data_IF_799852199436
#
_entry.id   IF_799852199436
#
_cell.length_a   1.000
_cell.length_b   1.000
_cell.length_c   1.000
_cell.angle_alpha   90.00
_cell.angle_beta   90.00
_cell.angle_gamma   90.00
#
_symmetry.space_group_name_H-M   'P 1'
#
loop_
_entity.id
_entity.type
_entity.pdbx_description
1 polymer ?
#
# COMPACT_ATOMS: atom_id res chain seq x y z
N UNK A 1 3.52 -1.92 -4.94
CA UNK A 1 2.48 -2.64 -4.68
C UNK A 1 1.98 -3.83 -5.64
N UNK A 2 1.47 -5.06 -5.17
CA UNK A 2 0.56 -5.98 -6.36
C UNK A 2 -0.43 -6.46 -5.82
N UNK A 3 -1.24 -6.61 -7.27
CA UNK A 3 -2.74 -7.61 -6.48
C UNK A 3 -2.33 -8.93 -7.66
N UNK A 4 -2.42 -10.22 -6.28
CA UNK A 4 -2.46 -11.30 -6.85
C UNK A 4 -3.53 -11.88 -6.51
N UNK A 5 -4.34 -12.11 -7.97
CA UNK A 5 -5.45 -12.32 -7.11
C UNK A 5 -6.33 -12.16 -5.76
N UNK A 6 -6.59 -12.80 -5.15
CA UNK A 6 -7.57 -12.47 -3.77
C UNK A 6 -6.45 -11.90 -2.52
N UNK A 7 -5.32 -11.44 -3.13
CA UNK A 7 -4.04 -11.54 -2.26
C UNK A 7 -3.49 -9.78 -2.82
N UNK A 8 -2.97 -9.15 -1.84
CA UNK A 8 -2.65 -8.27 -1.89
C UNK A 8 -0.82 -8.45 -1.39
N UNK A 9 0.34 -7.93 -2.18
CA UNK A 9 1.72 -8.18 -2.07
C UNK A 9 2.18 -6.78 -2.14
N UNK A 10 3.30 -6.13 -1.14
CA UNK A 10 3.90 -4.98 -0.77
C UNK A 10 5.11 -5.48 -0.61
N UNK A 11 6.30 -4.91 -1.35
CA UNK A 11 7.84 -5.25 -1.39
C UNK A 11 8.65 -4.02 -0.68
N UNK A 12 8.80 -3.72 0.52
CA UNK A 12 9.62 -2.60 0.22
C UNK A 12 11.26 -2.60 1.35
N UNK A 13 11.94 -1.71 1.31
CA UNK A 13 13.03 -1.65 1.76
C UNK A 13 12.71 -0.89 3.32
N UNK A 14 13.41 -1.86 4.26
CA UNK A 14 13.01 -1.18 5.53
C UNK A 14 13.81 -0.17 6.26
N UNK A 15 14.92 0.01 5.76
CA UNK A 15 16.37 0.57 6.44
C UNK A 15 17.09 0.78 5.28
N UNK A 16 16.92 1.96 5.20
CA UNK A 16 18.20 2.94 3.97
C UNK A 16 19.09 3.68 5.14
N UNK A 17 20.52 3.69 4.83
CA UNK A 17 21.83 4.27 5.31
C UNK A 17 21.80 5.10 4.26
N UNK A 18 21.41 6.77 4.43
CA UNK A 18 21.98 7.85 3.65
C UNK A 18 23.11 8.40 4.25
N UNK A 19 23.44 8.02 5.32
CA UNK A 19 24.36 9.13 5.90
C UNK A 19 25.79 8.64 5.52
N UNK A 20 26.40 7.63 4.86
CA UNK A 20 27.79 7.06 5.01
C UNK A 20 28.66 7.48 4.22
N UNK A 21 28.44 8.78 3.65
CA UNK A 21 29.02 10.49 3.17
C UNK A 21 30.55 10.03 3.33
N UNK A 22 30.75 9.83 4.98
CA UNK A 22 32.53 9.52 5.26
C UNK A 22 33.54 8.58 4.57
N UNK A 23 32.49 7.55 4.24
CA UNK A 23 33.73 6.94 3.72
C UNK A 23 33.93 6.58 2.14
N UNK A 24 33.76 7.75 1.36
CA UNK A 24 33.52 7.70 -0.09
C UNK A 24 32.50 6.79 -0.77
N UNK A 25 31.39 6.25 -0.17
CA UNK A 25 30.23 5.23 -0.74
C UNK A 25 28.94 6.71 -1.15
N UNK A 26 28.93 6.77 -1.99
CA UNK A 26 28.02 8.33 -2.62
C UNK A 26 26.46 7.39 -2.62
N UNK A 27 26.36 6.04 -2.84
CA UNK A 27 25.24 5.47 -3.10
C UNK A 27 24.51 5.26 -1.64
N UNK A 28 23.40 5.02 -1.47
CA UNK A 28 22.59 4.88 -0.17
C UNK A 28 22.69 3.28 -0.22
N UNK A 29 22.59 2.73 1.70
CA UNK A 29 22.83 1.83 1.32
C UNK A 29 21.70 0.93 2.00
N UNK A 30 20.94 0.07 1.66
CA UNK A 30 20.39 -0.65 1.72
C UNK A 30 20.68 -2.11 3.01
N UNK A 31 19.75 -2.24 3.96
CA UNK A 31 20.18 -3.15 5.07
C UNK A 31 18.98 -4.30 5.43
N UNK A 32 18.25 -4.29 4.38
CA UNK A 32 17.46 -5.03 4.21
C UNK A 32 15.46 -4.81 3.25
N UNK A 33 15.30 -5.84 3.04
CA UNK A 33 13.96 -5.76 1.91
C UNK A 33 12.78 -6.57 2.96
N UNK A 34 11.73 -5.81 3.21
CA UNK A 34 10.13 -6.59 4.13
C UNK A 34 9.57 -6.45 3.34
N UNK A 35 8.81 -8.15 3.12
CA UNK A 35 7.50 -8.80 2.51
C UNK A 35 6.36 -8.42 3.24
N UNK A 36 5.20 -7.92 2.88
CA UNK A 36 3.99 -7.73 3.67
C UNK A 36 3.08 -8.22 2.52
N UNK A 37 2.35 -9.63 2.93
CA UNK A 37 1.47 -10.14 2.15
C UNK A 37 0.36 -10.16 2.86
N UNK A 38 -1.15 -10.05 2.44
CA UNK A 38 -2.55 -9.37 2.67
C UNK A 38 -2.98 -10.79 1.89
N UNK A 39 -3.62 -11.99 2.69
CA UNK A 39 -4.30 -13.34 1.85
C UNK A 39 -5.77 -13.20 1.98
N UNK A 40 -6.32 -13.61 1.07
CA UNK A 40 -7.46 -14.17 1.22
C UNK A 40 -9.07 -12.80 1.80
N UNK A 41 -8.45 -11.90 0.78
CA UNK A 41 -9.24 -10.62 0.51
C UNK A 41 -11.06 -10.76 -0.22
N UNK A 42 -11.89 -10.37 0.75
CA UNK A 42 -13.04 -10.60 0.38
C UNK A 42 -13.88 -9.17 1.27
N UNK A 43 -15.36 -9.57 0.47
CA UNK A 43 -16.17 -8.87 0.75
C UNK A 43 -15.51 -7.33 0.84
N UNK A 44 -15.40 -6.55 -0.51
CA UNK A 44 -14.91 -5.35 -0.61
C UNK A 44 -15.91 -4.45 -0.86
N UNK A 45 -15.86 -3.20 -0.71
CA UNK A 45 -16.58 -2.13 -0.66
C UNK A 45 -15.53 -1.14 -1.00
N UNK A 46 -16.30 0.11 -2.15
CA UNK A 46 -15.72 1.47 -2.80
C UNK A 46 -16.66 2.08 -2.59
N UNK A 47 -16.00 3.16 -1.78
CA UNK A 47 -17.17 4.61 -2.00
C UNK A 47 -15.82 5.66 -2.05
N UNK A 48 -16.53 6.30 -3.09
CA UNK A 48 -16.29 7.09 -3.42
C UNK A 48 -16.91 8.77 -3.24
N UNK A 49 -16.11 9.95 -2.64
CA UNK A 49 -16.35 10.78 -1.97
C UNK A 49 -15.90 11.99 -3.12
N UNK A 50 -16.68 12.41 -3.31
CA UNK A 50 -16.75 13.80 -4.45
C UNK A 50 -16.81 15.42 -4.06
N UNK A 51 -17.05 15.63 -2.78
CA UNK A 51 -17.45 17.14 -2.30
C UNK A 51 -17.13 16.72 -0.56
N UNK A 52 -15.97 16.33 -0.56
CA UNK A 52 -16.37 15.45 0.97
C UNK A 52 -17.06 15.11 2.10
N UNK A 53 -18.62 15.25 1.47
CA UNK A 53 -19.75 14.90 2.29
C UNK A 53 -20.96 13.77 1.52
N UNK A 54 -21.14 13.66 0.46
CA UNK A 54 -21.47 12.65 -0.93
C UNK A 54 -20.65 11.90 -1.30
N UNK A 55 -20.90 10.24 -0.92
CA UNK A 55 -20.46 9.75 -1.02
C UNK A 55 -21.36 8.60 -2.72
N UNK A 56 -20.77 8.22 -3.46
CA UNK A 56 -21.19 7.12 -4.10
C UNK A 56 -20.40 5.93 -4.40
N UNK A 57 -21.21 4.62 -4.55
CA UNK A 57 -20.20 3.02 -4.59
C UNK A 57 -19.31 3.44 -6.25
N UNK A 58 -18.35 2.96 -6.43
CA UNK A 58 -17.05 2.84 -7.45
C UNK A 58 -17.85 1.19 -8.01
N UNK A 59 -18.06 1.08 -8.98
CA UNK A 59 -18.65 -0.01 -9.81
C UNK A 59 -17.25 -0.34 -10.84
N UNK A 60 -16.20 0.46 -11.54
CA UNK A 60 -15.79 0.32 -11.86
C UNK A 60 -14.11 -0.48 -11.03
N UNK A 61 -13.52 -1.05 -11.70
CA UNK A 61 -12.29 -2.14 -11.03
C UNK A 61 -11.21 -0.99 -11.86
N UNK A 62 -11.18 0.13 -10.92
CA UNK A 62 -10.00 0.78 -10.59
C UNK A 62 -8.72 -0.04 -10.21
N UNK A 63 -7.29 -0.32 -11.09
CA UNK A 63 -6.40 -0.78 -10.22
C UNK A 63 -5.81 0.10 -9.34
N UNK A 64 -6.85 -0.09 -7.92
CA UNK A 64 -6.50 0.58 -6.91
C UNK A 64 -4.77 0.44 -6.02
N UNK A 65 -4.67 -0.68 -6.18
CA UNK A 65 -3.22 -0.90 -6.05
C UNK A 65 -2.10 -0.50 -6.78
N UNK A 66 -2.69 0.26 -7.68
CA UNK A 66 -1.20 1.11 -8.52
C UNK A 66 -1.62 2.15 -8.74
N UNK A 67 -2.80 2.93 -8.45
CA UNK A 67 -3.83 4.27 -8.63
C UNK A 67 -4.11 5.10 -7.07
N UNK A 68 -3.31 4.62 -6.48
CA UNK A 68 -3.80 5.54 -5.29
C UNK A 68 -2.37 6.43 -4.88
N UNK A 69 -2.50 7.92 -5.43
CA UNK A 69 -1.47 9.14 -4.85
C UNK A 69 -1.47 8.88 -3.60
N UNK A 70 -2.06 8.95 -2.66
CA UNK A 70 -1.59 8.88 -1.35
C UNK A 70 -2.70 7.81 -0.59
N UNK A 71 -2.35 7.39 0.62
CA UNK A 71 -3.25 6.45 0.91
C UNK A 71 -2.74 7.27 2.69
N UNK A 72 -3.98 7.48 3.47
CA UNK A 72 -4.06 8.05 4.32
C UNK A 72 -5.09 7.49 5.28
N UNK A 73 -5.49 7.75 6.64
CA UNK A 73 -6.43 7.22 7.58
C UNK A 73 -7.23 5.85 7.72
N UNK A 74 -5.91 4.89 7.70
CA UNK A 74 -5.83 3.42 8.27
C UNK A 74 -6.75 3.05 9.10
N UNK A 75 -7.65 2.39 9.21
CA UNK A 75 -8.91 1.59 10.28
C UNK A 75 -8.51 -0.12 10.07
N UNK A 76 -7.20 -0.75 11.49
CA UNK A 76 -7.67 -1.95 11.03
C UNK A 76 -8.14 -2.75 12.40
N UNK A 77 -9.51 -3.15 11.85
CA UNK A 77 -9.81 -4.46 12.65
C UNK A 77 -9.52 -5.90 12.93
N UNK A 78 -8.59 -6.50 13.68
CA UNK A 78 -8.22 -7.52 14.17
C UNK A 78 -9.06 -8.35 14.56
N UNK A 79 -9.91 -8.15 15.55
CA UNK A 79 -11.11 -9.13 15.63
C UNK A 79 -12.13 -9.49 14.60
N UNK A 80 -12.35 -8.56 13.79
CA UNK A 80 -13.74 -9.24 12.78
C UNK A 80 -12.58 -8.79 11.22
N UNK A 81 -11.17 -9.41 11.12
CA UNK A 81 -10.37 -9.11 9.80
C UNK A 81 -10.94 -8.03 8.87
N UNK A 82 -10.95 -7.12 9.47
CA UNK A 82 -11.18 -6.09 8.32
C UNK A 82 -10.02 -4.84 8.46
N UNK A 83 -9.70 -4.68 7.65
CA UNK A 83 -9.20 -3.15 7.00
C UNK A 83 -9.88 -2.38 6.16
N UNK A 84 -9.71 -0.90 6.42
CA UNK A 84 -9.96 0.33 5.67
C UNK A 84 -9.09 0.70 5.59
N UNK A 85 -8.34 1.69 4.32
CA UNK A 85 -7.92 1.98 3.73
C UNK A 85 -8.96 3.70 2.90
N UNK A 86 -7.77 4.35 3.50
CA UNK A 86 -8.82 5.92 2.42
C UNK A 86 -7.70 6.43 1.93
N UNK A 87 -7.85 7.57 1.16
CA UNK A 87 -7.07 7.82 0.30
C UNK A 87 -7.40 8.40 -1.13
N UNK A 88 -6.48 9.70 -2.07
CA UNK A 88 -7.11 10.25 -2.59
C UNK A 88 -6.61 9.50 -4.31
N UNK A 89 -7.69 9.19 -5.08
CA UNK A 89 -7.19 9.07 -6.21
C UNK A 89 -8.14 10.05 -7.28
N UNK A 90 -6.65 10.11 -8.32
CA UNK A 90 -7.09 11.35 -8.84
C UNK A 90 -7.49 10.65 -10.74
N UNK A 91 -8.18 11.11 -11.09
CA UNK A 91 -7.92 10.65 -12.69
C UNK A 91 -7.74 12.28 -13.53
N UNK A 92 -7.68 11.97 -14.98
CA UNK A 92 -8.13 13.08 -15.41
C UNK A 92 -8.59 14.31 -15.39
N UNK A 93 -9.79 13.88 -15.17
CA UNK A 93 -11.22 14.51 -14.92
C UNK A 93 -11.42 15.05 -13.37
N UNK A 94 -10.99 14.43 -12.55
CA UNK A 94 -11.83 14.75 -11.44
C UNK A 94 -10.67 13.96 -10.20
N UNK A 95 -10.77 14.33 -8.94
CA UNK A 95 -10.13 13.95 -8.15
C UNK A 95 -11.59 13.31 -6.83
N UNK A 96 -10.77 12.24 -6.38
CA UNK A 96 -12.01 11.58 -5.17
C UNK A 96 -11.49 11.01 -4.11
N UNK A 97 -11.82 11.47 -2.92
CA UNK A 97 -11.23 10.69 -1.70
C UNK A 97 -12.05 8.94 -2.05
N UNK A 98 -10.94 8.31 -1.86
CA UNK A 98 -11.49 6.91 -2.04
C UNK A 98 -11.76 6.35 -0.19
N UNK A 99 -12.72 5.32 -0.02
CA UNK A 99 -12.68 4.68 0.76
C UNK A 99 -13.08 3.51 0.67
N UNK A 100 -11.63 2.25 1.02
CA UNK A 100 -11.83 0.92 0.40
C UNK A 100 -11.48 0.06 1.78
N UNK A 101 -12.64 -0.68 1.65
CA UNK A 101 -13.11 -1.85 2.88
C UNK A 101 -13.12 -3.11 2.48
N UNK A 102 -12.11 -3.91 3.37
CA UNK A 102 -12.38 -5.20 2.84
C UNK A 102 -12.45 -6.38 4.11
N UNK A 103 -12.71 -7.84 3.51
CA UNK A 103 -11.82 -8.65 4.89
C UNK A 103 -10.90 -9.39 4.46
N UNK A 104 -10.15 -9.94 5.18
CA UNK A 104 -8.84 -10.59 5.00
C UNK A 104 -8.64 -11.90 5.66
N UNK A 105 -7.93 -13.12 5.25
CA UNK A 105 -7.72 -13.75 6.00
C UNK A 105 -6.37 -13.86 7.25
N UNK A 106 -5.08 -13.42 6.71
CA UNK A 106 -4.42 -13.15 7.27
C UNK A 106 -3.41 -12.32 6.85
N UNK A 107 -2.50 -11.86 7.63
CA UNK A 107 -1.65 -11.14 7.24
C UNK A 107 -0.33 -11.50 7.23
N UNK A 108 0.66 -11.60 6.43
CA UNK A 108 2.03 -12.34 6.83
C UNK A 108 3.00 -10.96 6.55
N UNK A 109 4.14 -10.71 7.40
CA UNK A 109 5.70 -10.37 7.26
C UNK A 109 6.50 -11.00 7.27
N UNK A 110 7.16 -11.07 6.33
CA UNK A 110 8.45 -11.65 5.52
C UNK A 110 9.33 -11.02 5.94
N UNK A 111 10.72 -10.68 6.97
CA UNK A 111 11.73 -9.74 7.10
C UNK A 111 13.28 -10.65 6.62
N UNK A 112 13.83 -9.51 5.57
CA UNK A 112 15.26 -10.33 4.80
C UNK A 112 16.10 -8.96 4.81
N UNK A 113 17.18 -9.54 5.62
CA UNK A 113 18.15 -8.77 6.64
C UNK A 113 18.94 -8.91 4.74
N UNK A 114 20.02 -7.90 4.25
CA UNK A 114 20.94 -8.13 3.69
C UNK A 114 21.50 -6.52 3.44
N UNK A 115 22.89 -6.67 2.75
CA UNK A 115 23.17 -5.52 2.52
C UNK A 115 23.09 -5.46 1.11
N UNK A 116 22.71 -4.07 0.29
CA UNK A 116 23.06 -3.84 -1.00
C UNK A 116 22.81 -2.78 -1.53
N UNK A 117 23.73 -2.11 -2.13
CA UNK A 117 23.67 -0.62 -2.63
C UNK A 117 22.62 -0.38 -3.44
N UNK A 118 22.06 -1.60 -4.57
CA UNK A 118 20.80 -1.45 -5.26
C UNK A 118 19.56 -0.85 -4.58
N UNK A 119 19.28 0.11 -4.67
CA UNK A 119 17.79 0.15 -4.25
C UNK A 119 16.75 -0.29 -5.19
N UNK A 120 15.23 -0.64 -4.26
CA UNK A 120 14.05 -1.39 -5.16
C UNK A 120 13.50 -0.40 -5.88
N UNK A 121 13.29 -0.63 -7.29
CA UNK A 121 12.95 0.60 -8.62
C UNK A 121 11.28 0.47 -7.54
N UNK A 122 10.48 1.66 -7.32
CA UNK A 122 8.99 1.75 -6.77
C UNK A 122 8.27 1.43 -8.09
#
# INVERSE_FOLDING_TARGET
>A
MERLGNNIELIFDWAKLENFNESGIDDGLVLGETKLRIKGISKEKFRGYFDGTKWKPISEPIDFVNSWEQIANTEIDEVSNQIQLDGMYSTEKENFWIEWSFKYENCVIEWNSHVTFTERKE
#
